data_IF_052868073892
#
_entry.id   IF_052868073892
#
_cell.length_a   1.000
_cell.length_b   1.000
_cell.length_c   1.000
_cell.angle_alpha   90.00
_cell.angle_beta   90.00
_cell.angle_gamma   90.00
#
_symmetry.space_group_name_H-M   'P 1'
#
loop_
_entity.id
_entity.type
_entity.pdbx_description
1 polymer ?
#
# COMPACT_ATOMS: atom_id res chain seq x y z
N UNK A 1 -6.40 -59.03 -32.58
CA UNK A 1 -4.34 -58.94 -32.47
C UNK A 1 -4.64 -57.64 -32.57
N UNK A 2 -3.92 -57.00 -31.80
CA UNK A 2 -2.99 -55.63 -31.60
C UNK A 2 -2.02 -55.29 -32.35
N UNK A 3 -1.62 -54.15 -32.41
CA UNK A 3 -2.08 -52.80 -31.70
C UNK A 3 -1.60 -51.70 -33.14
N UNK A 4 -2.11 -50.80 -32.98
CA UNK A 4 -1.07 -49.64 -33.76
C UNK A 4 -1.93 -48.17 -32.95
N UNK A 5 -0.86 -48.00 -31.80
CA UNK A 5 -0.93 -46.84 -30.76
C UNK A 5 -0.31 -45.83 -31.73
N UNK A 6 -1.15 -44.58 -31.27
CA UNK A 6 -0.74 -43.57 -32.64
C UNK A 6 -0.38 -42.49 -31.08
N UNK A 7 1.20 -42.28 -30.32
CA UNK A 7 1.04 -41.36 -29.93
C UNK A 7 0.93 -39.91 -30.34
N UNK A 8 0.18 -38.92 -30.33
CA UNK A 8 0.03 -37.69 -30.26
C UNK A 8 0.33 -36.84 -28.73
N UNK A 9 1.86 -36.76 -29.14
CA UNK A 9 2.59 -35.64 -28.48
C UNK A 9 1.58 -34.35 -28.53
N UNK A 10 0.81 -34.08 -27.13
CA UNK A 10 0.90 -32.43 -27.37
C UNK A 10 1.47 -31.86 -26.59
N UNK A 11 2.27 -30.87 -27.39
CA UNK A 11 3.65 -30.13 -26.73
C UNK A 11 2.98 -28.87 -25.84
N UNK A 12 2.26 -28.85 -24.60
CA UNK A 12 1.73 -27.82 -24.14
C UNK A 12 2.56 -26.64 -23.50
N UNK A 13 2.22 -25.29 -24.62
CA UNK A 13 3.27 -24.10 -24.37
C UNK A 13 2.36 -23.62 -23.21
N UNK A 14 2.99 -23.82 -21.90
CA UNK A 14 2.07 -22.77 -21.09
C UNK A 14 2.87 -21.30 -21.06
N UNK A 15 2.20 -21.01 -21.39
CA UNK A 15 1.85 -19.31 -21.86
C UNK A 15 2.16 -18.64 -20.20
N UNK A 16 3.26 -18.00 -20.12
CA UNK A 16 3.63 -17.66 -18.61
C UNK A 16 2.69 -16.26 -18.85
N UNK A 17 1.36 -15.75 -18.25
CA UNK A 17 1.10 -14.73 -18.36
C UNK A 17 1.74 -13.91 -17.49
N UNK A 18 2.62 -13.14 -18.04
CA UNK A 18 2.83 -11.63 -17.11
C UNK A 18 1.93 -10.42 -16.87
N UNK A 19 1.48 -11.17 -15.46
CA UNK A 19 0.75 -10.55 -14.41
C UNK A 19 1.35 -9.04 -14.55
N UNK A 20 1.47 -8.22 -15.47
CA UNK A 20 2.24 -6.48 -15.37
C UNK A 20 0.98 -6.27 -14.51
N UNK A 21 1.63 -5.74 -13.40
CA UNK A 21 1.04 -4.74 -12.39
C UNK A 21 0.44 -3.26 -13.26
N UNK A 22 -0.25 -2.89 -13.49
CA UNK A 22 -0.48 -1.77 -14.50
C UNK A 22 -0.14 -0.31 -14.06
N UNK A 23 0.85 0.55 -13.92
CA UNK A 23 0.84 1.44 -13.55
C UNK A 23 -0.38 2.47 -13.22
N UNK A 24 -0.49 3.03 -12.69
CA UNK A 24 -2.20 4.30 -12.76
C UNK A 24 -1.53 4.74 -14.23
N UNK A 25 -2.48 4.73 -14.92
CA UNK A 25 -3.42 5.77 -16.03
C UNK A 25 -2.99 7.18 -16.20
N UNK A 26 -2.08 7.96 -16.60
CA UNK A 26 -2.00 9.37 -16.18
C UNK A 26 -3.35 9.84 -16.30
N UNK A 27 -3.28 10.65 -15.03
CA UNK A 27 -4.67 10.97 -14.58
C UNK A 27 -4.48 12.48 -14.85
N UNK A 28 -5.81 13.14 -15.72
CA UNK A 28 -5.82 14.09 -16.30
C UNK A 28 -6.09 15.18 -14.99
N UNK A 29 -5.56 15.83 -15.04
CA UNK A 29 -5.72 17.26 -14.14
C UNK A 29 -4.73 16.84 -13.00
N UNK A 30 -4.23 15.43 -13.04
CA UNK A 30 -3.09 15.59 -11.61
C UNK A 30 -1.65 15.41 -12.06
N UNK A 31 -0.82 15.55 -10.91
CA UNK A 31 0.81 15.30 -11.39
C UNK A 31 0.95 14.38 -11.02
N UNK A 32 1.21 13.07 -11.15
CA UNK A 32 1.96 12.05 -10.54
C UNK A 32 3.48 12.28 -10.00
N UNK A 33 3.36 11.70 -8.70
CA UNK A 33 4.38 11.93 -7.34
C UNK A 33 5.63 10.72 -7.65
N UNK A 34 4.67 9.56 -8.47
CA UNK A 34 6.09 8.58 -8.51
C UNK A 34 6.02 7.89 -9.46
N UNK A 35 6.86 8.12 -10.08
CA UNK A 35 7.09 7.50 -11.59
C UNK A 35 7.11 6.40 -11.78
N UNK A 36 6.58 4.98 -11.14
CA UNK A 36 6.70 4.40 -11.51
C UNK A 36 8.31 2.80 -11.12
N UNK A 37 9.13 3.49 -11.39
CA UNK A 37 10.65 2.96 -11.18
C UNK A 37 11.44 2.94 -10.07
N UNK A 38 11.24 4.04 -8.99
CA UNK A 38 12.47 4.63 -8.23
C UNK A 38 11.49 5.22 -7.28
N UNK A 39 12.18 5.55 -6.18
CA UNK A 39 12.19 6.99 -5.54
C UNK A 39 12.45 8.09 -5.97
N UNK A 40 13.30 8.43 -7.19
CA UNK A 40 13.66 10.22 -7.86
C UNK A 40 12.58 10.79 -7.25
N UNK A 41 12.63 11.76 -6.77
CA UNK A 41 11.95 12.69 -6.05
C UNK A 41 10.80 13.02 -5.04
N UNK A 42 11.23 11.43 -3.83
CA UNK A 42 11.44 11.53 -2.51
C UNK A 42 12.42 11.90 -1.95
N UNK A 43 12.94 12.07 -0.80
CA UNK A 43 13.71 12.00 0.41
C UNK A 43 13.18 10.62 1.11
N UNK A 44 14.40 10.02 1.35
CA UNK A 44 14.50 8.93 2.19
C UNK A 44 14.54 9.24 3.35
N UNK A 45 14.62 8.22 4.31
CA UNK A 45 14.98 8.56 5.80
C UNK A 45 16.83 8.82 5.78
N UNK A 46 17.00 9.02 6.73
CA UNK A 46 18.77 8.81 7.21
C UNK A 46 18.82 7.51 7.77
N UNK A 47 20.29 7.20 7.21
CA UNK A 47 20.37 5.92 7.50
C UNK A 47 19.97 4.51 7.21
N UNK A 48 19.99 3.32 7.63
CA UNK A 48 19.32 2.10 7.20
C UNK A 48 17.54 2.29 7.16
N UNK A 49 16.87 1.76 5.66
CA UNK A 49 15.73 2.18 5.85
C UNK A 49 15.03 0.90 5.14
N UNK A 50 13.91 0.84 5.01
CA UNK A 50 13.52 -0.30 3.84
C UNK A 50 12.39 -0.08 3.04
N UNK A 51 12.57 1.28 2.70
CA UNK A 51 11.72 1.96 1.54
C UNK A 51 12.43 1.39 0.03
N UNK A 52 12.00 0.70 -0.80
CA UNK A 52 12.12 0.16 -2.03
C UNK A 52 10.84 0.11 -3.11
N UNK A 53 10.78 0.16 -4.80
CA UNK A 53 10.57 0.11 -5.46
C UNK A 53 10.23 -1.24 -5.98
N UNK A 54 9.37 -2.15 -5.92
CA UNK A 54 9.20 -3.70 -6.42
C UNK A 54 7.60 -4.07 -6.95
N UNK A 55 7.38 -4.50 -8.27
CA UNK A 55 6.80 -4.55 -9.12
C UNK A 55 5.82 -3.21 -9.55
N UNK A 56 6.64 -2.34 -9.83
CA UNK A 56 5.87 -0.91 -9.81
C UNK A 56 4.94 0.16 -8.65
N UNK A 57 5.57 -0.69 -7.66
CA UNK A 57 4.90 0.01 -6.17
C UNK A 57 5.85 0.20 -5.16
N UNK A 58 5.78 1.35 -4.64
CA UNK A 58 6.57 1.72 -3.24
C UNK A 58 6.08 0.55 -2.38
N UNK A 59 7.15 0.14 -1.78
CA UNK A 59 6.63 -0.90 -0.55
C UNK A 59 7.94 -0.47 0.47
N UNK A 60 6.97 -1.28 1.50
CA UNK A 60 7.75 -0.93 3.26
C UNK A 60 8.08 -2.27 3.69
N UNK A 61 8.83 -2.29 4.50
CA UNK A 61 9.14 -3.57 5.50
C UNK A 61 9.24 -3.03 6.50
N UNK A 62 8.99 -1.90 7.24
CA UNK A 62 8.69 -1.26 8.81
C UNK A 62 10.03 -1.11 9.70
N UNK A 63 10.80 -0.82 8.55
CA UNK A 63 12.03 -0.72 9.12
C UNK A 63 12.92 0.85 8.52
N UNK A 64 12.87 2.02 9.53
CA UNK A 64 13.90 3.35 9.16
C UNK A 64 12.20 4.65 9.41
N UNK A 65 12.50 5.46 8.63
CA UNK A 65 11.43 6.59 8.72
C UNK A 65 10.77 6.94 8.28
N UNK A 66 9.95 8.11 7.84
CA UNK A 66 8.98 8.33 6.72
C UNK A 66 9.50 8.63 5.52
N UNK A 67 9.23 8.20 4.80
CA UNK A 67 9.19 8.53 2.66
C UNK A 67 8.80 10.02 2.84
N UNK A 68 9.60 11.52 2.12
CA UNK A 68 8.73 12.31 2.54
C UNK A 68 8.68 12.84 0.58
N UNK A 69 8.36 13.51 0.11
CA UNK A 69 8.52 14.17 -0.90
C UNK A 69 9.65 15.37 -1.56
N UNK A 70 9.72 15.30 -2.87
CA UNK A 70 11.38 16.30 -2.35
C UNK A 70 10.97 17.56 -2.78
N UNK A 71 9.62 17.65 -3.17
CA UNK A 71 8.64 18.63 -3.25
C UNK A 71 8.10 19.26 -1.82
N UNK A 72 7.64 20.53 -1.98
CA UNK A 72 6.71 20.80 -1.06
C UNK A 72 5.30 20.95 -1.72
N UNK A 73 4.08 21.12 -1.24
CA UNK A 73 2.96 21.52 -1.72
C UNK A 73 2.09 22.70 -0.92
N UNK A 74 0.89 23.23 -1.50
CA UNK A 74 0.13 24.55 -0.75
C UNK A 74 -0.96 23.73 -0.94
N UNK A 75 -2.44 24.28 -1.35
CA UNK A 75 -3.32 23.56 -0.94
C UNK A 75 -3.37 22.50 -2.48
N UNK A 76 -4.25 21.69 -2.36
CA UNK A 76 -3.95 20.30 -3.09
C UNK A 76 -4.85 19.16 -3.46
N UNK A 77 -5.07 18.20 -4.09
CA UNK A 77 -6.17 17.43 -3.92
C UNK A 77 -4.93 15.96 -4.39
N UNK A 78 -4.87 14.98 -3.34
CA UNK A 78 -4.30 14.03 -3.35
C UNK A 78 -4.93 12.32 -3.75
N UNK A 79 -4.36 12.15 -4.74
CA UNK A 79 -4.96 10.43 -5.34
C UNK A 79 -4.04 9.42 -4.57
N UNK A 80 -4.27 8.56 -4.02
CA UNK A 80 -3.27 7.39 -4.39
C UNK A 80 -3.84 6.02 -3.70
N UNK A 81 -3.31 5.40 -4.17
CA UNK A 81 -4.04 3.52 -3.91
C UNK A 81 -2.62 2.97 -2.98
N UNK A 82 -3.19 2.42 -1.54
CA UNK A 82 -2.57 2.19 -0.77
C UNK A 82 -3.09 0.67 -0.57
N UNK A 83 -2.13 -0.81 0.05
CA UNK A 83 -2.64 -1.85 0.81
C UNK A 83 -1.21 -1.98 1.95
N UNK A 84 -2.26 -2.61 2.61
CA UNK A 84 -1.06 -3.80 3.42
C UNK A 84 -0.82 -5.00 3.24
N UNK A 85 1.02 -5.27 3.54
CA UNK A 85 1.03 -6.37 2.69
C UNK A 85 1.04 -7.54 3.83
N UNK A 86 0.81 -7.38 5.13
CA UNK A 86 0.61 -8.33 6.62
C UNK A 86 0.31 -7.20 7.52
N UNK A 87 -0.27 -8.13 8.68
CA UNK A 87 -0.45 -7.75 9.95
C UNK A 87 0.52 -8.22 11.09
N UNK A 88 1.37 -7.03 11.48
CA UNK A 88 2.53 -7.69 12.14
C UNK A 88 2.87 -7.04 13.73
N UNK A 89 3.06 -7.34 14.26
CA UNK A 89 3.42 -7.05 16.17
C UNK A 89 2.61 -7.38 16.72
N UNK A 90 1.98 -6.66 18.41
CA UNK A 90 1.10 -7.55 18.89
C UNK A 90 -0.26 -7.30 18.14
N UNK A 91 -1.23 -7.81 19.54
CA UNK A 91 -2.32 -7.29 19.11
C UNK A 91 -3.04 -6.23 19.98
N UNK A 92 -4.17 -5.35 19.26
CA UNK A 92 -4.47 -3.94 19.97
C UNK A 92 -6.30 -4.33 20.42
N UNK A 93 -6.07 -3.35 21.53
CA UNK A 93 -7.77 -3.60 21.77
C UNK A 93 -8.24 -2.63 21.23
N UNK A 94 -8.95 -2.89 19.70
CA UNK A 94 -9.39 -1.77 18.85
C UNK A 94 -10.94 -1.73 19.18
N UNK A 95 -11.40 -0.19 19.31
CA UNK A 95 -12.40 0.39 19.86
C UNK A 95 -13.38 -0.29 18.40
N UNK A 96 -14.88 -0.59 18.91
CA UNK A 96 -15.54 -0.68 18.16
C UNK A 96 -16.98 0.18 18.35
N UNK A 97 -17.11 0.77 16.75
CA UNK A 97 -18.47 2.22 16.69
C UNK A 97 -19.70 1.86 16.45
N UNK A 98 -20.26 2.00 16.87
CA UNK A 98 -21.71 1.93 15.99
C UNK A 98 -22.07 3.09 14.83
N UNK A 99 -23.44 3.10 13.86
CA UNK A 99 -23.14 4.02 13.08
C UNK A 99 -23.10 5.17 13.11
N UNK A 100 -23.32 5.59 14.53
CA UNK A 100 -23.80 7.46 15.38
C UNK A 100 -22.36 7.67 16.01
N UNK A 101 -21.17 6.93 15.94
CA UNK A 101 -20.26 7.05 16.15
C UNK A 101 -19.44 6.63 18.01
N UNK A 102 -20.73 6.30 18.59
CA UNK A 102 -20.40 5.90 20.01
C UNK A 102 -20.01 4.38 20.22
N UNK A 103 -19.25 4.44 21.01
CA UNK A 103 -18.09 3.09 21.21
C UNK A 103 -19.08 2.11 22.05
N UNK A 104 -19.15 1.33 21.07
CA UNK A 104 -20.05 0.13 21.68
C UNK A 104 -19.48 -1.37 22.41
N UNK A 105 -18.05 -1.19 22.13
CA UNK A 105 -17.04 -2.33 22.66
C UNK A 105 -15.96 -2.09 22.67
N UNK A 106 -14.74 -3.38 22.32
CA UNK A 106 -13.63 -3.70 21.74
C UNK A 106 -13.08 -5.21 21.25
N UNK A 107 -12.25 -4.92 20.03
CA UNK A 107 -12.00 -6.25 19.15
C UNK A 107 -10.27 -6.28 19.85
N UNK A 108 -10.00 -7.31 19.97
CA UNK A 108 -8.72 -7.99 20.02
C UNK A 108 -8.75 -7.86 18.08
N UNK A 109 -6.73 -7.37 17.67
CA UNK A 109 -7.36 -7.12 16.31
C UNK A 109 -5.35 -6.91 16.06
N UNK A 110 -5.06 -7.59 15.39
CA UNK A 110 -3.18 -7.81 14.67
C UNK A 110 -3.33 -6.62 13.69
N UNK A 111 -2.59 -5.64 13.76
CA UNK A 111 -2.57 -4.31 13.49
C UNK A 111 -1.58 -4.00 12.10
N UNK A 112 -2.06 -2.92 11.08
CA UNK A 112 -1.00 -3.02 10.09
C UNK A 112 -1.25 -1.07 10.49
N UNK A 113 -0.16 -0.46 10.69
CA UNK A 113 0.06 1.25 10.70
C UNK A 113 0.69 1.75 9.77
N UNK A 114 -0.19 2.65 9.24
CA UNK A 114 0.96 3.76 8.66
C UNK A 114 -0.11 5.19 8.64
N UNK A 115 0.63 6.39 7.86
CA UNK A 115 -0.46 7.25 7.44
C UNK A 115 0.30 8.25 6.51
N UNK A 116 -0.55 9.49 6.15
CA UNK A 116 0.17 10.53 5.19
C UNK A 116 0.00 11.73 6.35
N UNK A 117 1.13 12.34 6.33
CA UNK A 117 1.43 13.72 6.65
C UNK A 117 1.17 14.72 6.13
N UNK A 118 -0.27 14.94 5.76
CA UNK A 118 -0.63 16.11 4.90
C UNK A 118 0.13 17.82 4.95
N UNK A 119 0.73 17.88 6.56
CA UNK A 119 1.76 19.14 6.38
C UNK A 119 2.96 18.77 7.28
N UNK A 120 3.40 17.47 6.44
CA UNK A 120 4.40 17.43 6.89
C UNK A 120 4.87 17.22 8.68
N UNK A 121 3.80 16.59 9.30
CA UNK A 121 3.76 16.87 10.95
C UNK A 121 2.91 16.04 11.20
N UNK A 122 3.18 15.26 12.46
CA UNK A 122 2.26 13.64 13.15
C UNK A 122 0.97 14.45 13.83
N UNK A 123 1.08 15.88 13.48
CA UNK A 123 -0.25 16.57 13.91
C UNK A 123 -1.59 16.89 12.78
N UNK A 124 -1.22 16.04 11.74
CA UNK A 124 -1.52 16.44 10.54
C UNK A 124 -1.89 15.25 10.30
N UNK A 125 -1.99 13.72 10.57
CA UNK A 125 -2.04 12.54 10.22
C UNK A 125 -3.62 12.47 9.76
N UNK A 126 -3.29 11.65 8.61
CA UNK A 126 -4.63 10.69 7.46
C UNK A 126 -4.39 8.97 8.18
N UNK A 127 -4.48 8.34 9.10
CA UNK A 127 -4.31 7.27 9.17
C UNK A 127 -4.81 6.38 8.59
N UNK A 128 -3.76 5.54 8.20
CA UNK A 128 -4.33 4.08 7.28
C UNK A 128 -3.69 3.12 8.50
N UNK A 129 -5.36 2.52 8.51
CA UNK A 129 -5.37 1.19 9.80
C UNK A 129 -6.37 0.27 9.29
N UNK A 130 -5.96 -1.14 9.54
CA UNK A 130 -6.81 -2.32 9.54
C UNK A 130 -7.66 -2.21 10.84
N UNK A 131 -8.28 -1.25 11.57
CA UNK A 131 -9.35 -1.61 12.53
C UNK A 131 -10.53 -2.01 11.85
N UNK A 132 -11.28 -2.47 12.82
CA UNK A 132 -12.96 -2.80 12.47
C UNK A 132 -14.08 -0.81 12.17
N UNK A 133 -13.01 -0.10 12.94
CA UNK A 133 -13.51 1.46 12.23
C UNK A 133 -12.86 1.71 10.96
N UNK A 134 -12.50 1.15 10.46
CA UNK A 134 -11.50 1.23 9.12
C UNK A 134 -10.23 2.60 9.43
N UNK A 135 -9.99 3.27 8.08
CA UNK A 135 -8.92 4.27 8.21
C UNK A 135 -9.75 5.45 7.59
N UNK A 136 -8.77 6.31 7.84
CA UNK A 136 -9.02 7.47 7.24
C UNK A 136 -9.36 9.03 8.18
N UNK A 137 -9.06 8.60 9.86
CA UNK A 137 -9.59 9.48 10.30
C UNK A 137 -8.24 10.63 10.71
N UNK A 138 -8.37 12.03 10.88
CA UNK A 138 -7.59 12.44 11.00
C UNK A 138 -7.37 12.93 12.30
N UNK A 139 -5.66 12.00 12.81
CA UNK A 139 -5.25 12.74 14.53
C UNK A 139 -5.15 13.78 14.16
N UNK A 140 -5.37 14.69 15.35
CA UNK A 140 -4.82 16.09 14.68
C UNK A 140 -4.30 16.25 16.90
#
# INVERSE_FOLDING_TARGET
>A
MNPSIRLLTVALAAALLSTSVAFPKKEKGFKSLFNGKDLTGWKTPSGDHAWKVIDGVIDYEAKGGNLTTGKSFGDYVLHLDWRFKRTVGPTYNAKLFDADGNVVGNKAVKNADSGIFVRGSGKSQLNLWCWPCGSGQLWA
#
